data_IF_610239371440
#
_entry.id   IF_610239371440
#
_cell.length_a   1.000
_cell.length_b   1.000
_cell.length_c   1.000
_cell.angle_alpha   90.00
_cell.angle_beta   90.00
_cell.angle_gamma   90.00
#
_symmetry.space_group_name_H-M   'P 1'
#
loop_
_entity.id
_entity.type
_entity.pdbx_description
1 polymer ?
#
# COMPACT_ATOMS: atom_id res chain seq x y z
N UNK A 1 14.78 -24.68 14.88
CA UNK A 1 14.26 -24.50 13.90
C UNK A 1 14.03 -22.92 14.05
N UNK A 2 13.63 -22.03 13.07
CA UNK A 2 13.44 -21.00 12.33
C UNK A 2 13.39 -20.05 13.43
N UNK A 3 14.57 -18.89 12.65
CA UNK A 3 13.91 -17.46 13.08
C UNK A 3 14.43 -16.53 11.66
N UNK A 4 13.60 -16.49 10.57
CA UNK A 4 13.60 -16.20 9.36
C UNK A 4 13.94 -14.57 9.94
N UNK A 5 15.47 -14.55 9.29
CA UNK A 5 15.62 -13.07 9.17
C UNK A 5 15.22 -12.17 7.95
N UNK A 6 13.74 -12.01 8.45
CA UNK A 6 12.77 -11.19 7.67
C UNK A 6 13.88 -9.63 7.58
N UNK A 7 13.83 -9.00 6.52
CA UNK A 7 14.48 -7.68 6.33
C UNK A 7 13.43 -6.85 6.81
N UNK A 8 13.31 -6.18 7.33
CA UNK A 8 12.28 -5.28 8.22
C UNK A 8 12.14 -3.99 7.01
N UNK A 9 11.06 -4.19 6.46
CA UNK A 9 11.03 -2.88 5.26
C UNK A 9 10.40 -1.72 6.22
N UNK A 10 11.03 -0.86 6.39
CA UNK A 10 10.73 0.13 7.00
C UNK A 10 9.37 0.89 6.36
N UNK A 11 8.00 1.59 7.19
CA UNK A 11 7.49 1.89 6.63
C UNK A 11 7.14 2.83 6.07
N UNK A 12 7.92 3.69 6.36
CA UNK A 12 8.39 5.12 5.16
C UNK A 12 9.31 4.99 3.90
N UNK A 13 9.99 3.75 3.63
CA UNK A 13 10.12 3.05 2.50
C UNK A 13 9.02 2.75 1.61
N UNK A 14 8.40 1.90 1.90
CA UNK A 14 6.67 1.44 1.27
C UNK A 14 6.55 3.05 0.70
N UNK A 15 6.19 3.96 1.74
CA UNK A 15 5.28 5.29 1.59
C UNK A 15 6.10 6.23 0.58
N UNK A 16 6.94 6.57 0.69
CA UNK A 16 8.11 6.90 -0.29
C UNK A 16 7.80 6.61 -1.78
N UNK A 17 7.83 5.17 -1.74
CA UNK A 17 7.90 4.65 -3.10
C UNK A 17 6.57 4.67 -3.37
N UNK A 18 5.21 4.51 -2.96
CA UNK A 18 4.14 4.82 -3.06
C UNK A 18 4.38 6.21 -3.32
N UNK A 19 4.24 7.37 -2.90
CA UNK A 19 4.17 8.57 -3.24
C UNK A 19 4.87 9.19 -4.75
N UNK A 20 6.56 8.43 -4.68
CA UNK A 20 6.87 8.60 -5.91
C UNK A 20 6.81 8.20 -7.30
N UNK A 21 5.71 7.19 -7.05
CA UNK A 21 5.16 6.20 -8.14
C UNK A 21 3.63 6.43 -8.37
N UNK A 22 2.81 6.94 -7.22
CA UNK A 22 1.43 6.89 -8.38
C UNK A 22 1.16 7.99 -7.13
N UNK A 23 1.90 8.79 -6.81
CA UNK A 23 1.60 10.43 -6.63
C UNK A 23 0.14 10.40 -5.80
N UNK A 24 -0.38 9.57 -4.74
CA UNK A 24 -1.81 9.76 -4.14
C UNK A 24 -2.13 11.47 -3.35
N UNK A 25 -3.53 11.89 -3.75
CA UNK A 25 -3.61 12.72 -3.07
C UNK A 25 -3.80 12.11 -1.51
N UNK A 26 -4.26 10.82 -0.95
CA UNK A 26 -4.38 10.60 0.24
C UNK A 26 -3.50 9.03 0.36
N UNK A 27 -2.64 9.30 1.07
CA UNK A 27 -2.08 7.64 1.40
C UNK A 27 -1.97 7.79 2.88
N UNK A 28 -2.47 6.51 3.29
CA UNK A 28 -2.38 5.92 4.77
C UNK A 28 -1.59 4.94 4.91
N UNK A 29 -0.85 4.19 6.25
CA UNK A 29 -0.20 3.08 5.88
C UNK A 29 -0.24 2.70 7.31
N UNK A 30 -0.53 1.40 7.54
CA UNK A 30 -0.98 1.08 9.11
C UNK A 30 0.23 -0.14 9.14
N UNK A 31 0.94 -0.30 10.26
CA UNK A 31 1.45 -1.74 10.49
C UNK A 31 0.41 -2.38 11.53
N UNK A 32 0.03 -3.87 10.71
CA UNK A 32 -1.14 -4.32 11.51
C UNK A 32 -0.25 -5.64 12.15
N UNK A 33 1.06 -5.77 12.20
CA UNK A 33 1.74 -6.69 12.55
C UNK A 33 2.11 -6.40 14.01
N UNK A 34 1.91 -5.53 14.75
CA UNK A 34 1.66 -5.04 15.57
C UNK A 34 3.00 -4.64 16.57
N UNK A 35 4.18 -3.81 15.20
CA UNK A 35 5.23 -3.57 15.50
C UNK A 35 6.66 -4.78 14.62
N UNK A 36 6.26 -5.74 14.00
CA UNK A 36 7.16 -6.96 13.53
C UNK A 36 7.60 -6.21 12.20
N UNK A 37 6.68 -5.52 11.52
CA UNK A 37 6.68 -5.21 10.39
C UNK A 37 6.31 -6.40 8.72
N UNK A 38 5.79 -7.04 9.49
CA UNK A 38 5.61 -8.33 8.99
C UNK A 38 4.54 -8.20 7.80
N UNK A 39 3.22 -7.44 8.09
CA UNK A 39 2.02 -7.10 7.67
C UNK A 39 1.79 -5.50 7.41
N UNK A 40 1.30 -5.33 6.68
CA UNK A 40 0.52 -3.64 6.46
C UNK A 40 -0.67 -3.72 5.87
N UNK A 41 -1.01 -2.24 5.99
CA UNK A 41 -2.13 -2.02 5.53
C UNK A 41 -2.08 -0.68 5.02
N UNK A 42 -2.35 -0.60 3.29
CA UNK A 42 -2.19 0.42 3.03
C UNK A 42 -3.17 1.21 2.28
N UNK A 43 -4.15 2.34 3.01
CA UNK A 43 -5.22 3.18 1.99
C UNK A 43 -4.77 4.20 1.14
N UNK A 44 -4.92 4.06 -0.32
CA UNK A 44 -4.31 4.52 -1.62
C UNK A 44 -5.26 5.17 -2.24
N UNK A 45 -5.29 6.51 -2.05
CA UNK A 45 -6.22 7.53 -3.33
C UNK A 45 -5.60 8.26 -4.20
N UNK A 46 -5.73 7.94 -5.13
CA UNK A 46 -4.94 8.34 -6.20
C UNK A 46 -6.07 8.66 -7.41
N UNK A 47 -5.60 9.24 -8.16
CA UNK A 47 -6.10 9.72 -9.75
C UNK A 47 -5.56 8.57 -10.76
N UNK A 48 -4.62 8.13 -10.29
CA UNK A 48 -4.08 6.99 -11.63
C UNK A 48 -4.50 5.88 -11.17
N UNK A 49 -6.20 5.80 -10.32
CA UNK A 49 -6.94 4.50 -10.19
C UNK A 49 -8.14 4.49 -11.12
N UNK A 50 -8.23 5.88 -11.82
CA UNK A 50 -9.45 5.89 -12.23
C UNK A 50 -9.42 5.62 -13.60
N UNK A 51 -10.55 4.82 -14.51
CA UNK A 51 -10.65 4.00 -15.59
C UNK A 51 -10.43 2.51 -15.63
N UNK A 52 -9.63 2.50 -14.01
CA UNK A 52 -8.85 1.08 -13.59
C UNK A 52 -9.73 0.30 -13.33
N UNK A 53 -9.73 -1.44 -13.37
CA UNK A 53 -10.68 -2.24 -12.62
C UNK A 53 -9.52 -2.53 -11.05
N UNK A 54 -10.16 -2.87 -10.34
CA UNK A 54 -9.45 -3.64 -9.41
C UNK A 54 -8.37 -3.71 -8.90
N UNK A 55 -7.88 -5.18 -9.95
CA UNK A 55 -7.01 -5.93 -10.23
C UNK A 55 -5.99 -5.11 -10.70
N UNK A 56 -6.12 -4.50 -11.83
CA UNK A 56 -5.44 -3.26 -12.68
C UNK A 56 -4.60 -2.26 -11.35
N UNK A 57 -5.21 -1.85 -10.63
CA UNK A 57 -5.21 -0.49 -9.26
C UNK A 57 -4.03 -1.49 -8.67
N UNK A 58 -4.49 -2.88 -8.17
CA UNK A 58 -3.78 -3.28 -7.30
C UNK A 58 -2.33 -4.07 -7.86
N UNK A 59 -2.65 -4.40 -9.15
CA UNK A 59 -0.49 -4.55 -9.77
C UNK A 59 -0.13 -2.97 -10.09
N UNK A 60 -0.47 -2.09 -10.47
CA UNK A 60 0.61 -0.96 -10.48
C UNK A 60 1.13 -0.55 -9.23
N UNK A 61 0.12 -1.05 -7.45
CA UNK A 61 0.90 -0.56 -6.48
C UNK A 61 2.11 -2.05 -6.31
N UNK A 62 1.52 -2.95 -6.65
CA UNK A 62 2.67 -4.56 -6.29
C UNK A 62 3.23 -4.04 -7.17
N UNK A 63 3.55 -3.73 -8.54
CA UNK A 63 4.51 -3.51 -9.34
C UNK A 63 5.78 -2.01 -8.56
N UNK A 64 4.90 -1.21 -7.94
CA UNK A 64 5.95 -0.11 -7.41
C UNK A 64 6.16 -0.56 -5.73
N UNK A 65 6.03 -1.82 -5.42
CA UNK A 65 6.52 -2.57 -4.24
C UNK A 65 6.71 -3.62 -4.59
N UNK A 66 7.28 -4.38 -5.50
CA UNK A 66 7.91 -5.46 -6.15
C UNK A 66 9.19 -6.06 -5.31
N UNK A 67 9.87 -5.21 -5.19
CA UNK A 67 10.84 -5.25 -4.37
C UNK A 67 10.44 -5.72 -2.75
N UNK A 68 9.98 -4.42 -2.11
CA UNK A 68 9.91 -4.77 -0.54
C UNK A 68 8.50 -5.88 -0.44
N UNK A 69 7.68 -5.92 -1.58
CA UNK A 69 6.65 -7.14 -1.14
C UNK A 69 7.68 -8.71 -1.49
N UNK A 70 8.68 -8.61 -1.49
CA UNK A 70 9.54 -9.78 -1.33
C UNK A 70 9.50 -10.34 0.46
N UNK A 71 10.08 -9.04 0.56
CA UNK A 71 10.43 -9.18 2.43
C UNK A 71 8.93 -9.13 3.11
N UNK A 72 8.35 -8.31 2.51
CA UNK A 72 6.95 -8.10 3.48
C UNK A 72 6.16 -9.90 3.15
N UNK A 73 5.36 -9.87 5.01
CA UNK A 73 4.60 -11.35 4.76
C UNK A 73 3.38 -11.44 4.63
N UNK A 74 2.80 -10.06 4.70
CA UNK A 74 1.19 -9.81 4.22
C UNK A 74 0.85 -8.09 3.87
N UNK A 75 0.73 -7.68 2.56
CA UNK A 75 0.72 -6.23 2.31
C UNK A 75 -0.90 -6.14 1.34
N UNK A 76 -1.99 -5.81 2.38
CA UNK A 76 -3.33 -5.24 2.30
C UNK A 76 -2.87 -3.77 1.40
N UNK A 77 -4.00 -3.48 1.10
CA UNK A 77 -3.96 -2.59 -0.29
C UNK A 77 -5.56 -2.23 -0.90
N UNK A 78 -6.07 -0.90 -0.01
CA UNK A 78 -7.45 -0.47 -0.94
C UNK A 78 -7.03 0.63 -2.06
N UNK A 79 -7.19 0.92 -2.82
CA UNK A 79 -6.91 1.48 -4.43
C UNK A 79 -8.18 1.73 -4.49
N UNK A 80 -8.50 3.31 -4.15
CA UNK A 80 -9.93 4.33 -4.35
C UNK A 80 -9.50 5.48 -4.88
N UNK A 81 -10.59 5.60 -5.87
CA UNK A 81 -9.89 6.92 -6.62
C UNK A 81 -10.55 8.35 -5.56
N UNK A 82 -9.67 9.49 -5.57
CA UNK A 82 -10.34 10.58 -4.77
C UNK A 82 -12.06 10.97 -4.85
N UNK A 83 -11.90 10.84 -5.86
CA UNK A 83 -13.61 10.55 -5.94
C UNK A 83 -15.08 9.54 -5.66
N UNK A 84 -14.06 8.52 -5.41
CA UNK A 84 -14.74 7.20 -4.23
C UNK A 84 -14.62 7.54 -3.02
N UNK A 85 -13.28 8.46 -2.55
CA UNK A 85 -13.44 8.33 -1.19
C UNK A 85 -14.09 9.57 -0.81
N UNK A 86 -14.33 11.05 -1.36
CA UNK A 86 -15.02 11.49 -0.79
C UNK A 86 -16.77 10.69 -0.60
N UNK A 87 -17.01 10.18 -1.45
CA UNK A 87 -18.65 9.46 -1.15
C UNK A 87 -18.27 8.50 -0.03
N UNK A 88 -17.17 8.11 0.42
CA UNK A 88 -17.44 7.35 1.34
C UNK A 88 -17.04 7.99 2.70
N UNK A 89 -16.97 9.26 2.72
CA UNK A 89 -16.67 9.98 3.93
C UNK A 89 -17.46 10.43 4.46
N UNK A 90 -18.43 9.65 5.76
CA UNK A 90 -19.44 9.68 6.26
C UNK A 90 -19.99 11.53 6.74
N UNK A 91 -20.94 12.37 6.54
CA UNK A 91 -21.37 13.56 6.40
C UNK A 91 -21.48 14.16 7.89
#
# INVERSE_FOLDING_TARGET
>A
MFRSLVRMVDQEVVRKKLVDTLKPALLEVNDVSGGCGASYDALIVSDAFEGKRLLDRQRLVNDALKEELKDIHAFTMKCVTPAEWEKRKPS
#
